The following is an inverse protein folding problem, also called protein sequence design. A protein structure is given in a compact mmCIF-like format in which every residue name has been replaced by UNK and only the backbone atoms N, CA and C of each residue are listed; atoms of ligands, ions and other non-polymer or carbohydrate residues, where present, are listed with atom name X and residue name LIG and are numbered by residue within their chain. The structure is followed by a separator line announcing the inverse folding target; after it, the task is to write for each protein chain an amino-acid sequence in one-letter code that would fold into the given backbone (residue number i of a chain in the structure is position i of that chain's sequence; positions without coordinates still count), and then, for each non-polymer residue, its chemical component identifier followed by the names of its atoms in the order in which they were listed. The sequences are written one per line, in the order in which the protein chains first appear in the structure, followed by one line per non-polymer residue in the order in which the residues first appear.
data_IF_400034679553
#
_entry.id   IF_400034679553
#
_cell.length_a   1.000
_cell.length_b   1.000
_cell.length_c   1.000
_cell.angle_alpha   90.00
_cell.angle_beta   90.00
_cell.angle_gamma   90.00
#
_symmetry.space_group_name_H-M   'P 1'
#
loop_
_entity.id
_entity.type
_entity.pdbx_description
1 polymer ?
#
# COMPACT_ATOMS: atom_id res chain seq x y z
N UNK A 1 -6.00 -5.87 7.62
CA UNK A 1 -5.64 -4.89 6.02
C UNK A 1 -6.87 -3.99 6.07
N UNK A 2 -7.49 -4.07 6.22
CA UNK A 2 -8.62 -2.55 5.73
C UNK A 2 -8.10 -1.24 6.73
N UNK A 3 -7.70 -1.73 7.99
CA UNK A 3 -7.81 -0.82 8.87
C UNK A 3 -6.63 0.20 8.90
N UNK A 4 -5.50 0.27 8.20
CA UNK A 4 -4.26 0.35 7.67
C UNK A 4 -4.86 1.33 6.54
N UNK A 5 -5.20 0.69 5.14
CA UNK A 5 -5.77 1.82 4.35
C UNK A 5 -6.59 3.22 5.31
N UNK A 6 -7.14 2.81 5.99
CA UNK A 6 -8.31 3.64 6.33
C UNK A 6 -7.57 4.89 7.85
N UNK A 7 -6.44 4.58 8.34
CA UNK A 7 -5.59 4.96 8.66
C UNK A 7 -4.75 5.99 8.11
N UNK A 8 -4.26 5.61 6.72
CA UNK A 8 -4.11 6.54 5.89
C UNK A 8 -4.53 7.48 5.16
N UNK A 9 -5.97 6.81 4.86
CA UNK A 9 -6.97 8.30 4.32
C UNK A 9 -7.23 9.19 5.42
N UNK A 10 -7.52 8.80 6.58
CA UNK A 10 -7.18 9.83 7.94
C UNK A 10 -6.54 10.75 7.93
N UNK A 11 -5.15 10.28 7.72
CA UNK A 11 -3.88 11.16 7.90
C UNK A 11 -3.96 12.29 6.84
N UNK A 12 -4.05 11.90 5.76
CA UNK A 12 -3.91 12.51 4.71
C UNK A 12 -5.06 13.47 4.56
N UNK A 13 -6.45 13.30 4.78
CA UNK A 13 -7.79 13.71 5.27
C UNK A 13 -7.37 15.46 6.45
N UNK A 14 -6.25 14.97 7.15
CA UNK A 14 -5.77 16.02 8.36
C UNK A 14 -4.82 16.58 7.85
N UNK A 15 -3.82 16.17 6.64
CA UNK A 15 -2.65 17.29 6.12
C UNK A 15 -3.73 17.95 4.89
N UNK A 16 -4.40 17.36 3.90
CA UNK A 16 -5.14 18.26 3.23
C UNK A 16 -5.89 19.63 4.07
N UNK A 17 -6.35 19.37 5.18
CA UNK A 17 -6.90 20.41 5.89
C UNK A 17 -5.98 21.28 6.57
N UNK A 18 -4.71 21.11 6.64
CA UNK A 18 -3.54 21.76 7.25
C UNK A 18 -2.59 22.38 6.32
N UNK A 19 -2.82 21.79 5.29
CA UNK A 19 -1.58 22.12 4.53
C UNK A 19 -1.80 23.22 3.45
N UNK A 20 -2.85 23.83 3.42
CA UNK A 20 -3.47 25.29 3.10
C UNK A 20 -2.96 26.46 3.83
N UNK A 21 -2.95 26.82 5.11
CA UNK A 21 -2.63 27.32 6.35
C UNK A 21 -1.25 27.16 6.08
N UNK A 22 -0.34 26.16 6.17
CA UNK A 22 0.99 26.08 6.85
C UNK A 22 1.56 26.40 5.42
N UNK A 23 1.32 26.11 4.34
CA UNK A 23 1.75 27.08 2.62
C UNK A 23 1.46 27.99 2.23
N UNK A 24 0.64 28.83 3.19
CA UNK A 24 -0.55 29.83 2.73
C UNK A 24 -0.37 30.08 1.06
N UNK A 25 -1.66 29.09 0.90
CA UNK A 25 -2.20 29.51 -0.32
C UNK A 25 -2.58 30.30 -0.10
N UNK A 26 -2.62 31.03 -1.02
CA UNK A 26 -2.59 33.11 -1.30
C UNK A 26 -4.34 32.58 -2.45
N UNK A 27 -4.52 31.85 -3.20
CA UNK A 27 -5.59 31.59 -3.85
C UNK A 27 -7.03 30.46 -3.00
N UNK A 28 -7.79 31.32 -3.08
CA UNK A 28 -9.17 30.58 -2.53
C UNK A 28 -9.78 29.17 -3.47
N UNK A 29 -9.25 28.84 -4.61
CA UNK A 29 -9.14 27.93 -4.96
C UNK A 29 -8.95 26.74 -4.88
N UNK A 30 -7.52 26.83 -4.76
CA UNK A 30 -6.38 26.11 -4.36
C UNK A 30 -7.13 25.44 -2.85
N UNK A 31 -7.22 26.45 -2.02
CA UNK A 31 -7.61 25.95 -0.64
C UNK A 31 -9.12 25.33 -0.66
N UNK A 32 -10.18 25.80 -1.16
CA UNK A 32 -11.35 24.93 -1.44
C UNK A 32 -10.73 23.35 -2.37
N UNK A 33 -10.27 23.48 -2.75
CA UNK A 33 -9.85 21.78 -3.39
C UNK A 33 -9.50 21.04 -2.71
N UNK A 34 -8.31 21.69 -1.74
CA UNK A 34 -7.68 20.67 -0.95
C UNK A 34 -8.62 20.49 0.52
N UNK A 35 -9.56 21.34 0.85
CA UNK A 35 -10.54 21.20 1.75
C UNK A 35 -11.87 20.53 1.39
N UNK A 36 -11.90 20.50 0.21
CA UNK A 36 -12.97 19.34 -0.24
C UNK A 36 -12.66 17.80 -0.34
N UNK A 37 -11.31 17.78 -1.16
CA UNK A 37 -10.83 16.43 -0.74
C UNK A 37 -10.71 16.17 0.36
N UNK A 38 -10.29 16.96 1.93
CA UNK A 38 -10.12 16.27 2.68
C UNK A 38 -11.02 15.63 3.32
N UNK A 39 -12.67 16.71 2.73
CA UNK A 39 -13.87 16.26 3.01
C UNK A 39 -14.19 14.92 2.92
N UNK A 40 -14.03 14.81 1.54
CA UNK A 40 -14.45 13.54 1.12
C UNK A 40 -13.63 12.51 1.63
N UNK A 41 -12.59 12.50 1.29
CA UNK A 41 -11.34 11.86 2.37
C UNK A 41 -11.91 11.39 3.90
N UNK A 42 -12.53 12.02 4.87
CA UNK A 42 -12.66 12.22 5.83
C UNK A 42 -14.15 11.18 5.70
N UNK A 43 -14.97 11.05 5.35
CA UNK A 43 -16.70 10.54 4.91
C UNK A 43 -15.95 8.95 4.27
N UNK A 44 -15.18 8.90 3.22
CA UNK A 44 -14.78 7.58 2.62
C UNK A 44 -14.04 6.64 4.47
N UNK A 45 -13.19 7.42 4.99
CA UNK A 45 -12.48 6.66 6.25
C UNK A 45 -13.58 6.17 7.19
N UNK A 46 -14.20 6.91 7.28
CA UNK A 46 -15.47 6.85 8.19
C UNK A 46 -16.21 5.91 7.80
N UNK A 47 -17.01 6.19 6.49
CA UNK A 47 -17.99 4.66 6.27
C UNK A 47 -17.45 3.40 5.95
N UNK A 48 -16.19 3.73 5.17
CA UNK A 48 -15.18 2.23 5.41
C UNK A 48 -14.82 1.88 6.46
N UNK A 49 -14.56 2.10 7.53
CA UNK A 49 -14.15 1.90 8.37
C UNK A 49 -15.66 1.20 9.54
N UNK A 50 -16.87 1.94 9.31
CA UNK A 50 -17.95 1.09 9.56
C UNK A 50 -18.47 0.04 8.53
N UNK A 51 -18.18 -0.22 7.91
CA UNK A 51 -18.60 -1.20 6.42
C UNK A 51 -17.92 -2.28 6.36
N UNK A 52 -16.19 -2.60 6.61
CA UNK A 52 -15.12 -3.21 6.48
C UNK A 52 -15.26 -3.91 5.42
N UNK A 53 -15.98 -3.30 4.36
CA UNK A 53 -15.63 -3.81 2.48
C UNK A 53 -14.47 -2.97 2.02
N UNK A 54 -14.15 -4.21 1.35
CA UNK A 54 -12.79 -3.66 0.22
C UNK A 54 -13.29 -3.07 -0.89
N UNK A 55 -13.73 -2.48 -0.88
CA UNK A 55 -14.03 -1.32 -1.65
C UNK A 55 -13.30 0.33 -1.98
N UNK A 56 -12.02 0.63 -0.60
CA UNK A 56 -11.99 2.01 -0.89
C UNK A 56 -10.93 2.20 -1.89
N UNK A 57 -9.77 1.11 -2.15
CA UNK A 57 -8.70 1.63 -3.01
C UNK A 57 -8.60 1.50 -4.37
N UNK A 58 -10.23 1.46 -4.73
CA UNK A 58 -10.03 2.26 -6.46
C UNK A 58 -10.73 3.76 -6.67
N UNK A 59 -12.00 4.27 -5.11
CA UNK A 59 -11.88 5.59 -4.86
C UNK A 59 -10.78 6.40 -4.29
N UNK A 60 -9.88 5.44 -3.36
CA UNK A 60 -9.30 6.71 -2.65
C UNK A 60 -8.03 6.73 -4.31
N UNK A 61 -7.74 5.66 -4.88
CA UNK A 61 -6.93 5.96 -6.60
C UNK A 61 -7.41 7.09 -7.09
N UNK A 62 -8.97 7.17 -7.35
CA UNK A 62 -9.73 7.83 -8.00
C UNK A 62 -9.28 9.61 -7.51
N UNK A 63 -9.70 9.55 -6.11
CA UNK A 63 -9.52 11.02 -5.62
C UNK A 63 -7.81 11.22 -5.76
N UNK A 64 -6.93 10.25 -5.26
CA UNK A 64 -5.51 10.39 -5.75
C UNK A 64 -5.14 11.37 -7.10
N UNK A 65 -5.69 10.56 -8.25
CA UNK A 65 -5.31 10.97 -9.43
C UNK A 65 -6.13 12.23 -9.38
N UNK A 66 -7.63 12.55 -8.99
CA UNK A 66 -8.11 13.73 -9.27
C UNK A 66 -7.20 14.94 -8.66
N UNK A 67 -6.72 14.64 -7.84
CA UNK A 67 -5.56 15.45 -6.51
C UNK A 67 -4.48 15.81 -7.58
N UNK A 68 -4.00 14.75 -8.09
CA UNK A 68 -2.31 15.34 -9.17
C UNK A 68 -2.55 15.93 -10.46
N UNK A 69 -4.07 15.66 -10.92
CA UNK A 69 -4.76 16.48 -12.05
C UNK A 69 -4.68 17.97 -11.68
N UNK A 70 -5.31 18.10 -10.42
CA UNK A 70 -5.36 19.14 -9.65
C UNK A 70 -4.14 20.47 -9.69
N UNK A 71 -3.26 19.52 -8.88
CA UNK A 71 -1.90 20.20 -8.65
C UNK A 71 -1.37 20.35 -10.06
N UNK A 72 -1.59 19.43 -11.29
CA UNK A 72 -0.76 19.72 -12.76
C UNK A 72 -1.54 20.92 -13.29
N UNK A 73 -2.66 21.30 -12.96
CA UNK A 73 -3.53 22.28 -13.64
C UNK A 73 -2.98 23.66 -12.53
N UNK A 74 -2.74 23.77 -11.67
CA UNK A 74 -2.51 24.92 -10.29
C UNK A 74 -0.64 24.92 -10.65
N UNK A 75 -0.22 23.82 -10.96
CA UNK A 75 1.42 24.56 -11.33
C UNK A 75 1.70 25.43 -12.39
N UNK A 76 0.92 26.00 -13.15
CA UNK A 76 0.55 26.80 -14.23
C UNK A 76 0.08 27.96 -13.84
N UNK A 77 -0.61 27.86 -12.15
CA UNK A 77 -1.41 29.53 -11.88
C UNK A 77 -0.68 29.50 -11.07
N UNK A 78 -0.37 31.41 -11.43
CA UNK A 78 0.54 31.99 -10.44
C UNK A 78 -0.49 31.91 -8.69
N UNK A 79 0.73 31.88 -7.88
CA UNK A 79 0.07 31.51 -6.67
C UNK A 79 -1.01 30.35 -6.10
N UNK A 80 -0.56 29.06 -6.82
CA UNK A 80 -1.46 28.14 -6.47
C UNK A 80 -0.48 27.06 -5.83
N UNK A 81 -0.30 26.58 -5.14
CA UNK A 81 0.16 25.39 -4.41
C UNK A 81 0.08 23.94 -5.34
N UNK A 82 0.27 23.72 -6.58
CA UNK A 82 0.00 22.79 -7.64
C UNK A 82 1.03 21.81 -7.46
N UNK A 83 2.84 22.03 -7.31
CA UNK A 83 3.58 20.97 -6.50
C UNK A 83 3.17 20.31 -5.23
N UNK A 84 2.67 21.26 -4.75
CA UNK A 84 2.08 20.07 -2.96
C UNK A 84 0.63 18.85 -3.73
N UNK A 85 -0.07 19.31 -4.39
CA UNK A 85 -1.29 18.57 -4.91
C UNK A 85 -0.55 17.56 -6.07
N UNK A 86 0.36 17.79 -6.60
CA UNK A 86 0.62 16.52 -7.54
C UNK A 86 1.50 15.71 -6.76
N UNK A 87 2.24 15.95 -6.04
CA UNK A 87 3.19 15.13 -5.57
C UNK A 87 2.25 14.35 -4.18
N UNK A 88 1.16 14.97 -3.80
CA UNK A 88 0.12 14.46 -3.09
C UNK A 88 -0.74 13.53 -3.26
N UNK A 89 -1.26 13.65 -4.75
CA UNK A 89 -2.05 12.87 -5.47
C UNK A 89 -1.46 12.09 -6.45
N UNK A 90 0.05 11.64 -6.87
CA UNK A 90 0.52 10.81 -7.34
C UNK A 90 1.22 9.73 -6.05
N UNK A 91 1.41 10.23 -4.95
CA UNK A 91 2.00 9.38 -3.93
C UNK A 91 0.66 8.44 -3.32
N UNK A 92 -0.38 8.99 -3.30
CA UNK A 92 -1.39 8.37 -2.92
C UNK A 92 -2.04 7.67 -4.29
N UNK A 93 -2.18 7.71 -5.06
CA UNK A 93 -2.63 6.97 -6.25
C UNK A 93 -1.64 5.98 -6.59
N UNK A 94 -0.01 5.89 -6.20
CA UNK A 94 0.68 4.77 -6.12
C UNK A 94 0.40 3.98 -4.75
N UNK A 95 0.35 4.24 -3.86
CA UNK A 95 -0.01 3.21 -2.12
C UNK A 95 -1.25 2.99 -2.23
N UNK A 96 -2.21 3.58 -3.00
CA UNK A 96 -3.75 2.90 -3.01
C UNK A 96 -3.31 1.64 -4.39
N UNK A 97 -2.52 1.95 -5.36
CA UNK A 97 -2.86 0.65 -6.63
C UNK A 97 -1.66 -0.03 -5.91
N UNK A 98 -0.74 0.08 -5.06
CA UNK A 98 0.21 -1.13 -4.26
C UNK A 98 -0.86 -1.88 -3.29
N UNK A 99 -1.32 -1.54 -2.31
CA UNK A 99 -2.27 -2.26 -1.61
C UNK A 99 -3.72 -2.78 -2.02
N UNK A 100 -3.60 -2.55 -3.42
CA UNK A 100 -4.95 -2.95 -4.32
C UNK A 100 -4.04 -4.40 -4.39
N UNK A 101 -3.21 -4.56 -4.92
CA UNK A 101 -2.32 -5.48 -5.41
C UNK A 101 -1.96 -6.71 -4.39
N UNK A 102 -2.36 -6.20 -2.92
CA UNK A 102 -1.56 -7.22 -1.72
C UNK A 102 -3.02 -8.20 -1.90
N UNK A 103 -3.09 -9.05 -2.19
CA UNK A 103 -4.11 -10.10 -2.44
C UNK A 103 -3.57 -11.11 -0.78
N UNK A 104 -4.32 -11.30 -0.31
CA UNK A 104 -4.38 -12.62 1.24
C UNK A 104 -4.34 -13.47 0.36
N UNK A 105 -3.15 -14.17 0.44
CA UNK A 105 -2.54 -15.82 0.17
C UNK A 105 -2.62 -16.39 0.99
N UNK A 106 -2.95 -17.69 1.15
CA UNK A 106 -2.72 -18.58 1.78
C UNK A 106 -1.60 -19.56 2.18
N UNK A 107 -0.51 -19.43 0.87
CA UNK A 107 0.69 -20.42 1.58
C UNK A 107 1.10 -19.34 0.55
N UNK A 108 2.75 -19.46 0.76
CA UNK A 108 4.03 -19.02 -0.05
C UNK A 108 4.57 -19.74 0.03
N UNK A 109 5.45 -20.06 -1.19
CA UNK A 109 6.42 -21.68 -1.00
C UNK A 109 7.82 -20.27 -1.93
N UNK A 110 8.83 -21.25 -0.65
CA UNK A 110 10.01 -20.21 -0.82
C UNK A 110 10.79 -22.03 -1.58
N UNK A 111 11.78 -21.15 -2.74
CA UNK A 111 12.37 -22.59 -3.73
C UNK A 111 14.07 -21.89 -3.82
N UNK A 112 14.38 -23.18 -4.00
CA UNK A 112 16.41 -23.38 -4.41
C UNK A 112 16.26 -22.97 -5.41
N UNK A 113 17.33 -22.39 -5.83
CA UNK A 113 18.51 -22.05 -6.44
C UNK A 113 18.16 -22.45 -8.17
N UNK A 114 17.69 -23.70 -7.83
CA UNK A 114 17.05 -24.89 -9.19
C UNK A 114 16.15 -25.10 -9.19
N UNK A 115 14.85 -24.08 -8.46
CA UNK A 115 13.36 -24.19 -8.76
C UNK A 115 12.58 -25.26 -8.14
N UNK A 116 13.48 -25.97 -7.16
CA UNK A 116 12.49 -27.12 -6.09
C UNK A 116 12.06 -26.48 -4.92
N UNK A 117 11.00 -26.84 -4.67
CA UNK A 117 10.04 -26.31 -3.34
C UNK A 117 10.88 -26.76 -1.76
N UNK A 118 11.62 -25.62 -1.05
CA UNK A 118 12.35 -25.49 0.08
C UNK A 118 11.37 -25.67 1.58
N UNK A 119 10.42 -24.35 1.10
CA UNK A 119 9.75 -24.25 2.75
C UNK A 119 8.37 -23.68 2.10
N UNK A 120 7.49 -24.17 3.02
CA UNK A 120 6.17 -23.91 2.60
C UNK A 120 5.35 -22.82 3.98
N UNK A 121 5.46 -21.16 3.60
CA UNK A 121 5.19 -20.64 4.54
C UNK A 121 3.62 -20.40 4.69
N UNK A 122 2.77 -20.99 5.43
CA UNK A 122 1.14 -21.19 5.22
C UNK A 122 0.54 -19.63 6.39
N UNK A 123 1.05 -19.31 7.15
CA UNK A 123 0.75 -18.40 8.32
C UNK A 123 1.99 -17.61 8.50
N UNK A 124 2.21 -16.04 8.93
CA UNK A 124 2.69 -15.23 9.10
C UNK A 124 1.74 -14.31 10.42
N UNK A 125 1.97 -14.43 11.92
CA UNK A 125 1.18 -13.61 12.35
C UNK A 125 2.37 -12.83 13.42
N UNK A 126 1.89 -11.91 14.40
CA UNK A 126 2.38 -11.11 15.33
C UNK A 126 1.91 -11.87 16.54
N UNK A 127 2.32 -12.51 17.58
CA UNK A 127 1.66 -13.09 18.61
C UNK A 127 2.98 -12.36 19.85
N UNK A 128 2.53 -12.13 21.03
CA UNK A 128 3.35 -11.95 21.84
C UNK A 128 4.24 -10.97 21.59
N UNK A 129 4.28 -10.13 20.83
CA UNK A 129 5.15 -9.01 20.20
C UNK A 129 6.81 -9.59 19.67
N UNK A 130 6.40 -10.93 19.34
CA UNK A 130 6.80 -11.62 18.17
C UNK A 130 6.13 -11.42 16.81
N UNK A 131 6.89 -11.81 15.58
CA UNK A 131 6.40 -12.50 14.30
C UNK A 131 6.79 -13.97 14.78
N UNK A 132 5.17 -14.81 14.71
CA UNK A 132 5.08 -16.13 14.87
C UNK A 132 4.97 -16.52 12.65
N UNK A 133 5.25 -17.35 12.68
CA UNK A 133 5.20 -17.95 11.07
C UNK A 133 5.08 -19.49 11.32
N UNK A 134 4.15 -20.19 10.37
CA UNK A 134 4.23 -21.26 10.36
C UNK A 134 4.77 -21.76 9.07
N UNK A 135 5.53 -22.75 9.00
CA UNK A 135 5.81 -23.70 7.78
C UNK A 135 6.69 -24.79 7.69
N UNK A 136 6.54 -25.21 6.47
CA UNK A 136 6.68 -27.02 6.36
C UNK A 136 7.87 -26.76 5.37
N UNK A 137 9.01 -27.36 5.68
CA UNK A 137 10.37 -27.49 5.52
C UNK A 137 10.68 -28.32 4.72
N UNK A 138 11.16 -28.77 3.42
CA UNK A 138 11.52 -29.76 3.00
C UNK A 138 10.61 -31.23 3.23
N UNK A 139 9.16 -31.26 3.10
CA UNK A 139 8.28 -32.22 3.49
C UNK A 139 8.34 -32.63 4.90
N UNK A 140 8.91 -31.92 5.82
CA UNK A 140 8.71 -32.69 7.32
C UNK A 140 7.48 -31.84 8.12
N UNK A 141 7.26 -32.42 9.50
CA UNK A 141 6.25 -31.68 10.02
C UNK A 141 6.26 -30.29 10.29
N UNK A 142 4.91 -29.41 10.02
CA UNK A 142 4.98 -28.28 10.10
C UNK A 142 5.32 -27.55 11.61
N UNK A 143 6.39 -27.06 11.26
CA UNK A 143 6.98 -26.07 12.57
C UNK A 143 6.52 -24.63 12.56
N UNK A 144 6.51 -24.49 14.09
CA UNK A 144 5.85 -22.66 14.55
C UNK A 144 7.18 -22.01 14.40
N UNK A 145 7.77 -21.21 13.89
CA UNK A 145 8.97 -20.77 13.84
C UNK A 145 8.98 -18.87 14.72
N UNK A 146 9.63 -18.30 15.70
CA UNK A 146 9.46 -17.35 16.05
C UNK A 146 10.47 -15.97 15.55
N UNK A 147 10.43 -15.30 15.48
CA UNK A 147 11.18 -14.10 15.28
C UNK A 147 11.08 -12.73 16.00
N UNK A 148 12.17 -12.67 16.61
CA UNK A 148 12.00 -11.39 17.58
C UNK A 148 12.35 -9.99 16.94
N UNK A 149 12.06 -9.05 17.72
CA UNK A 149 11.85 -7.59 17.00
C UNK A 149 13.59 -7.58 16.46
N UNK A 150 14.59 -7.75 17.93
CA UNK A 150 15.94 -7.37 17.40
C UNK A 150 16.29 -8.77 16.01
N UNK A 151 15.95 -9.08 15.46
CA UNK A 151 15.88 -10.44 14.73
C UNK A 151 15.44 -9.88 13.25
N UNK A 152 14.65 -9.25 13.58
CA UNK A 152 13.95 -8.71 12.30
C UNK A 152 14.42 -7.26 12.04
N UNK A 153 15.18 -6.76 13.09
CA UNK A 153 16.16 -5.33 12.40
C UNK A 153 17.52 -5.73 12.22
N UNK A 154 17.93 -6.92 12.53
CA UNK A 154 19.10 -7.38 11.72
C UNK A 154 18.84 -7.97 10.67
N UNK A 155 17.73 -8.87 10.17
CA UNK A 155 17.32 -9.54 9.03
C UNK A 155 17.41 -7.89 7.68
N UNK A 156 16.41 -6.83 8.35
CA UNK A 156 16.66 -5.59 7.60
C UNK A 156 17.85 -5.03 7.41
N UNK A 157 19.29 -5.39 7.84
CA UNK A 157 20.83 -5.14 7.74
C UNK A 157 20.84 -5.70 6.67
N UNK A 158 20.85 -6.99 6.79
CA UNK A 158 21.09 -8.42 5.40
C UNK A 158 20.68 -8.20 4.22
N UNK A 159 19.53 -7.08 4.13
CA UNK A 159 19.21 -6.98 2.59
C UNK A 159 19.98 -5.54 1.98
N UNK A 160 20.36 -6.14 0.88
CA UNK A 160 21.57 -5.11 0.25
C UNK A 160 20.59 -4.12 -0.76
N UNK A 161 21.01 -3.15 -0.64
CA UNK A 161 20.55 -1.77 -1.20
C UNK A 161 19.94 -2.38 -2.54
N UNK A 162 20.73 -2.87 -3.24
CA UNK A 162 20.21 -3.47 -4.74
C UNK A 162 19.08 -4.31 -4.65
N UNK A 163 19.43 -4.79 -3.24
CA UNK A 163 17.96 -5.71 -3.08
C UNK A 163 16.64 -4.96 -2.99
N UNK A 164 16.88 -4.00 -1.85
CA UNK A 164 15.86 -2.94 -1.72
C UNK A 164 15.18 -1.67 -3.22
N UNK A 165 16.02 -1.39 -3.71
CA UNK A 165 16.10 -0.51 -5.53
C UNK A 165 15.32 -1.51 -6.31
N UNK A 166 15.91 -2.94 -6.12
CA UNK A 166 15.14 -3.98 -7.55
C UNK A 166 13.58 -4.32 -6.87
N UNK A 167 13.16 -4.07 -5.23
CA UNK A 167 12.01 -4.63 -4.64
C UNK A 167 11.00 -4.77 -5.08
N UNK A 168 10.69 -2.85 -5.96
CA UNK A 168 9.28 -2.48 -6.46
C UNK A 168 9.02 -2.84 -7.93
N UNK A 169 10.42 -3.22 -8.34
CA UNK A 169 10.32 -4.26 -9.80
C UNK A 169 9.94 -5.41 -9.97
N UNK A 170 10.45 -5.95 -9.11
CA UNK A 170 10.12 -7.63 -8.56
C UNK A 170 8.43 -7.98 -8.10
N UNK A 171 8.11 -6.74 -7.14
CA UNK A 171 6.85 -6.79 -6.31
C UNK A 171 5.97 -6.31 -7.69
N UNK A 172 5.79 -5.90 -9.02
CA UNK A 172 5.39 -5.47 -10.14
C UNK A 172 5.31 -6.73 -11.00
N UNK A 173 6.43 -7.65 -11.08
CA UNK A 173 6.69 -8.75 -11.71
C UNK A 173 5.58 -9.69 -11.20
N UNK A 174 5.94 -9.83 -10.18
CA UNK A 174 4.84 -10.79 -9.22
C UNK A 174 3.25 -10.84 -9.39
N UNK A 175 2.89 -9.44 -9.06
CA UNK A 175 1.83 -8.97 -9.52
C UNK A 175 1.35 -9.81 -10.88
N UNK A 176 1.67 -8.85 -11.89
CA UNK A 176 1.83 -9.39 -13.37
C UNK A 176 1.45 -10.89 -13.70
N UNK A 177 2.21 -11.73 -13.10
CA UNK A 177 2.60 -13.42 -12.81
C UNK A 177 1.40 -13.72 -12.45
N UNK A 178 1.03 -13.31 -11.18
CA UNK A 178 -0.34 -13.92 -10.11
C UNK A 178 -1.56 -13.45 -11.26
N UNK A 179 -2.09 -11.84 -11.68
CA UNK A 179 -2.57 -11.96 -12.60
C UNK A 179 -3.50 -13.07 -13.70
N UNK A 180 -2.09 -13.29 -14.30
CA UNK A 180 -2.10 -14.04 -15.73
C UNK A 180 -2.21 -15.64 -14.98
N UNK A 181 -1.91 -15.96 -13.48
CA UNK A 181 -2.25 -17.45 -13.23
C UNK A 181 -3.76 -17.44 -12.49
N UNK A 182 -4.26 -16.30 -12.17
CA UNK A 182 -5.71 -16.13 -11.66
C UNK A 182 -6.75 -16.67 -13.17
N UNK A 183 -6.31 -16.05 -13.97
CA UNK A 183 -6.79 -15.61 -15.33
C UNK A 183 -7.40 -16.67 -16.28
N UNK A 184 -5.69 -17.85 -16.03
CA UNK A 184 -5.99 -19.63 -16.66
C UNK A 184 -6.61 -20.49 -15.89
N UNK A 185 -6.59 -20.28 -14.61
CA UNK A 185 -7.47 -21.03 -13.49
C UNK A 185 -8.88 -21.27 -13.89
N UNK A 186 -9.48 -19.91 -14.15
CA UNK A 186 -10.78 -19.32 -14.53
C UNK A 186 -11.11 -19.76 -15.43
N UNK A 187 -10.55 -19.99 -16.39
CA UNK A 187 -10.82 -20.71 -18.22
C UNK A 187 -10.73 -22.24 -18.05
N UNK A 188 -10.21 -22.84 -16.78
CA UNK A 188 -10.27 -24.19 -16.61
C UNK A 188 -11.29 -24.80 -16.15
N UNK A 189 -12.05 -23.78 -15.51
CA UNK A 189 -13.27 -24.00 -14.62
C UNK A 189 -14.33 -23.74 -15.51
#
# INVERSE_FOLDING_TARGET
MNKLCYYSIAVLSGWLLVSPFLLRYDDTASSAYAIGAAAVCAVVALAGASTGRTGPSRLTMALGALLAAWGLVACFMPNAAGPNELITGLLWSGLSLLTSKIHPADEMVAYDIYGNPMATITRITIKDGNIAAKAVLLGSMPATMYLRPEEVWKALGMISWDTIVGLPRFLITGARRANSQTAKTKVQQ
#
